data_IF_250650644169
#
_entry.id   IF_250650644169
#
_cell.length_a   1.000
_cell.length_b   1.000
_cell.length_c   1.000
_cell.angle_alpha   90.00
_cell.angle_beta   90.00
_cell.angle_gamma   90.00
#
_symmetry.space_group_name_H-M   'P 1'
#
loop_
_entity.id
_entity.type
_entity.pdbx_description
1 polymer ?
#
# COMPACT_ATOMS: atom_id res chain seq x y z
N UNK A 1 0.40 -9.05 -4.77
CA UNK A 1 1.04 -8.74 -4.11
C UNK A 1 0.35 -7.10 -3.67
N UNK A 2 0.59 -6.86 -2.59
CA UNK A 2 0.08 -5.89 -1.86
C UNK A 2 1.05 -5.04 -1.70
N UNK A 3 1.05 -3.37 -1.98
CA UNK A 3 1.86 -2.23 -1.31
C UNK A 3 1.41 -1.56 -1.17
N UNK A 4 1.82 -0.62 -0.29
CA UNK A 4 1.33 0.31 0.54
C UNK A 4 1.59 1.96 -0.05
N UNK A 5 0.60 2.78 -0.99
CA UNK A 5 0.92 3.85 -1.37
C UNK A 5 0.83 5.34 -0.65
N UNK A 6 0.77 6.10 -0.67
CA UNK A 6 0.48 7.31 0.10
C UNK A 6 -0.95 8.06 -0.47
N UNK A 7 -1.62 7.91 0.31
CA UNK A 7 -2.96 8.86 0.31
C UNK A 7 -2.99 9.93 -1.37
N UNK A 8 -2.05 10.51 -1.12
CA UNK A 8 -1.27 11.45 -2.10
C UNK A 8 -1.16 11.26 -3.50
N UNK A 9 -0.21 9.69 -3.58
CA UNK A 9 0.03 8.71 -4.98
C UNK A 9 -1.57 8.14 -5.57
N UNK A 10 -2.09 8.19 -4.38
CA UNK A 10 -4.09 7.51 -5.10
C UNK A 10 -4.23 7.68 -6.11
N UNK A 11 -4.45 9.54 -6.34
CA UNK A 11 -5.16 9.86 -7.40
C UNK A 11 -5.11 10.05 -8.78
N UNK A 12 -3.67 9.21 -9.23
CA UNK A 12 -3.62 8.55 -10.92
C UNK A 12 -3.38 7.26 -10.26
N UNK A 13 -3.76 6.45 -9.36
CA UNK A 13 -4.01 4.94 -9.34
C UNK A 13 -4.96 4.29 -9.63
N UNK A 14 -5.44 3.51 -10.89
CA UNK A 14 -6.61 3.08 -10.87
C UNK A 14 -6.63 1.28 -11.17
N UNK A 15 -7.47 0.87 -11.30
CA UNK A 15 -7.64 -0.64 -11.47
C UNK A 15 -7.31 -0.58 -12.73
N UNK A 16 -6.18 -1.61 -13.12
CA UNK A 16 -5.80 -1.67 -14.53
C UNK A 16 -4.26 -1.05 -14.83
N UNK A 17 -3.52 0.30 -13.52
CA UNK A 17 -2.20 0.56 -13.68
C UNK A 17 -1.43 -0.25 -13.87
N UNK A 18 -0.68 0.00 -15.01
CA UNK A 18 0.82 -1.41 -14.86
C UNK A 18 1.39 -1.18 -14.15
N UNK A 19 1.54 -2.01 -13.75
CA UNK A 19 2.88 -2.57 -11.95
C UNK A 19 4.34 -3.36 -12.37
N UNK A 20 5.05 -2.93 -11.89
CA UNK A 20 6.38 -3.73 -12.14
C UNK A 20 6.78 -3.95 -10.79
N UNK A 21 7.29 -5.50 -10.58
CA UNK A 21 7.29 -5.40 -9.22
C UNK A 21 8.72 -6.80 -9.17
N UNK A 22 9.48 -6.24 -8.28
CA UNK A 22 10.60 -6.82 -8.35
C UNK A 22 10.98 -7.26 -6.58
N UNK A 23 11.17 -8.87 -6.38
CA UNK A 23 11.69 -9.62 -5.41
C UNK A 23 12.83 -9.13 -4.94
N UNK A 24 12.89 -8.78 -3.14
CA UNK A 24 14.04 -9.07 -2.75
C UNK A 24 14.66 -10.04 -2.40
N UNK A 25 14.13 -11.11 -3.06
CA UNK A 25 14.69 -12.56 -2.81
C UNK A 25 15.59 -12.69 -4.23
N UNK A 26 15.72 -12.03 -5.23
CA UNK A 26 16.25 -12.27 -6.47
C UNK A 26 15.88 -10.87 -7.33
N UNK A 27 16.62 -9.72 -6.92
CA UNK A 27 16.27 -8.67 -7.76
C UNK A 27 16.97 -8.42 -9.23
N UNK A 28 17.20 -9.17 -9.98
CA UNK A 28 17.44 -9.50 -10.94
C UNK A 28 16.57 -9.59 -11.79
N UNK A 29 15.50 -10.52 -11.44
CA UNK A 29 14.36 -10.75 -11.74
C UNK A 29 13.17 -10.02 -11.53
N UNK A 30 12.14 -9.55 -12.36
CA UNK A 30 11.07 -8.63 -12.92
C UNK A 30 10.39 -9.28 -13.49
N UNK A 31 8.91 -8.76 -12.66
CA UNK A 31 7.53 -9.34 -12.84
C UNK A 31 6.80 -8.32 -13.37
N UNK A 32 6.03 -8.59 -14.41
CA UNK A 32 4.81 -7.12 -14.95
C UNK A 32 3.14 -8.04 -14.16
N UNK A 33 2.40 -6.99 -13.96
CA UNK A 33 1.40 -7.10 -13.18
C UNK A 33 0.64 -5.31 -13.59
N UNK A 34 -0.60 -5.80 -13.16
CA UNK A 34 -1.30 -4.71 -13.05
C UNK A 34 -1.85 -4.59 -11.55
N UNK A 35 -2.63 -3.33 -11.51
CA UNK A 35 -3.14 -2.62 -10.05
C UNK A 35 -4.71 -3.85 -10.42
N UNK A 36 -5.13 -4.50 -9.04
CA UNK A 36 -6.47 -5.23 -9.02
C UNK A 36 -7.56 -4.12 -8.15
N UNK A 37 -7.09 -3.99 -7.34
CA UNK A 37 -8.04 -2.93 -5.91
C UNK A 37 -7.32 -2.07 -5.44
N UNK A 38 -7.66 -0.83 -5.00
CA UNK A 38 -7.10 -0.27 -4.18
C UNK A 38 -8.03 -0.09 -3.09
N UNK A 39 -7.47 -0.65 -1.75
CA UNK A 39 -7.87 -0.31 -0.35
C UNK A 39 -8.99 1.23 0.08
N UNK A 40 -10.05 0.24 0.49
CA UNK A 40 -11.44 1.58 0.75
C UNK A 40 -11.12 2.49 1.84
N UNK A 41 -9.87 1.65 2.98
CA UNK A 41 -9.88 2.01 4.27
C UNK A 41 -8.96 1.85 5.02
N UNK A 42 -8.27 2.26 6.03
CA UNK A 42 -7.02 1.92 7.01
C UNK A 42 -7.84 2.18 8.21
N UNK A 43 -7.17 1.47 9.31
CA UNK A 43 -7.18 1.70 10.51
C UNK A 43 -6.54 2.81 10.94
N UNK A 44 -6.85 4.21 11.34
CA UNK A 44 -5.73 5.01 11.59
C UNK A 44 -4.90 4.68 13.31
N UNK A 45 -3.59 4.87 13.57
CA UNK A 45 -3.19 3.85 14.74
C UNK A 45 -3.49 4.93 16.11
N UNK A 46 -3.96 5.90 15.73
CA UNK A 46 -4.31 7.24 16.48
C UNK A 46 -5.75 6.87 16.57
N UNK A 47 -6.72 6.26 16.25
CA UNK A 47 -8.31 5.70 16.41
C UNK A 47 -8.32 5.39 17.46
N UNK A 48 -7.89 6.03 18.53
CA UNK A 48 -8.50 5.44 20.11
C UNK A 48 -9.86 5.66 19.77
N UNK A 49 -10.75 4.07 20.59
CA UNK A 49 -12.12 3.95 21.08
C UNK A 49 -12.25 5.25 22.02
N UNK A 50 -13.45 6.39 21.60
CA UNK A 50 -13.63 7.39 22.67
C UNK A 50 -15.01 6.36 23.29
N UNK A 51 -14.40 5.70 24.46
CA UNK A 51 -15.62 5.59 25.24
C UNK A 51 -16.15 6.67 25.78
N UNK A 52 -17.56 7.07 25.81
CA UNK A 52 -18.53 7.64 26.21
C UNK A 52 -17.79 8.66 26.90
N UNK A 53 -18.45 9.73 25.88
CA UNK A 53 -18.74 11.41 26.13
C UNK A 53 -18.34 12.68 26.66
N UNK A 54 -17.03 12.07 26.37
CA UNK A 54 -15.92 13.41 26.78
C UNK A 54 -15.08 13.68 25.42
N UNK A 55 -14.79 14.83 25.04
CA UNK A 55 -13.66 15.16 23.97
C UNK A 55 -12.57 15.23 24.53
N UNK A 56 -11.62 13.89 24.11
CA UNK A 56 -10.28 14.00 24.74
C UNK A 56 -9.14 14.85 23.49
N UNK A 57 -9.17 16.42 24.46
CA UNK A 57 -8.25 17.04 23.77
C UNK A 57 -6.81 16.83 23.90
N UNK A 58 -5.76 15.81 22.74
CA UNK A 58 -4.46 15.73 22.77
C UNK A 58 -3.85 16.71 22.33
N UNK A 59 -2.79 17.57 23.35
CA UNK A 59 -1.90 18.07 23.50
C UNK A 59 -0.83 17.93 22.90
N UNK A 60 -1.43 17.64 21.61
CA UNK A 60 -0.44 17.36 20.16
C UNK A 60 0.61 18.59 19.65
N UNK A 61 1.97 18.83 19.89
CA UNK A 61 2.50 19.81 19.13
C UNK A 61 3.30 19.32 17.90
N UNK A 62 2.39 18.00 17.05
CA UNK A 62 2.79 17.38 15.90
C UNK A 62 1.92 18.33 15.19
N UNK A 63 2.83 19.17 14.46
CA UNK A 63 2.45 20.09 13.36
C UNK A 63 2.80 19.19 11.85
N UNK A 64 3.57 18.14 12.02
CA UNK A 64 3.44 17.24 11.05
C UNK A 64 2.81 15.88 10.99
N UNK A 65 1.84 16.50 9.65
CA UNK A 65 0.96 15.08 9.86
C UNK A 65 1.68 14.33 8.83
N UNK A 66 1.59 13.09 9.08
CA UNK A 66 2.57 12.13 8.26
C UNK A 66 1.31 11.50 7.16
N UNK A 67 1.20 11.21 6.08
CA UNK A 67 0.64 10.88 4.77
C UNK A 67 0.27 9.10 5.24
N UNK A 68 -0.85 8.93 5.50
CA UNK A 68 -1.70 7.52 5.56
C UNK A 68 -1.02 6.97 4.56
N UNK A 69 -1.22 5.77 4.35
CA UNK A 69 -0.71 4.71 3.22
C UNK A 69 -2.12 3.61 2.97
N UNK A 70 -2.25 3.21 1.73
CA UNK A 70 -2.96 2.65 1.32
C UNK A 70 -2.73 1.40 0.43
N UNK A 71 -3.59 0.02 0.95
CA UNK A 71 -3.01 -0.81 0.40
C UNK A 71 -3.60 -0.66 -0.77
N UNK A 72 -2.90 -1.53 -1.98
CA UNK A 72 -3.06 -1.37 -3.70
C UNK A 72 -2.82 -2.85 -3.97
N UNK A 73 -3.54 -4.00 -4.35
CA UNK A 73 -3.65 -4.94 -4.87
C UNK A 73 -3.31 -4.96 -6.04
N UNK A 74 -2.10 -5.90 -6.72
CA UNK A 74 -1.25 -5.99 -7.48
C UNK A 74 -1.60 -7.44 -8.05
N UNK A 75 -2.08 -7.63 -9.20
CA UNK A 75 -2.59 -8.94 -9.86
C UNK A 75 -0.78 -9.32 -10.65
N UNK A 76 -0.12 -10.26 -10.57
CA UNK A 76 1.18 -10.11 -11.28
C UNK A 76 0.52 -11.58 -12.22
N UNK A 77 1.01 -10.99 -13.54
CA UNK A 77 0.47 -11.79 -14.89
C UNK A 77 0.97 -13.31 -15.12
N UNK A 78 2.15 -13.45 -14.31
CA UNK A 78 2.91 -14.43 -14.65
C UNK A 78 4.21 -14.63 -13.66
N UNK A 79 3.71 -15.26 -12.31
CA UNK A 79 4.09 -15.40 -11.34
C UNK A 79 5.25 -16.42 -11.09
N UNK A 80 6.57 -16.24 -10.64
CA UNK A 80 6.91 -17.65 -10.53
C UNK A 80 6.83 -18.53 -8.90
N UNK A 81 6.18 -19.64 -8.49
CA UNK A 81 5.38 -20.06 -7.58
C UNK A 81 6.59 -20.31 -6.59
N UNK A 82 7.84 -20.46 -6.75
CA UNK A 82 8.88 -20.84 -5.76
C UNK A 82 9.58 -19.68 -5.08
N UNK A 83 9.57 -18.15 -6.09
CA UNK A 83 10.28 -17.04 -5.45
C UNK A 83 8.58 -16.27 -4.26
N UNK A 84 7.47 -16.44 -5.13
CA UNK A 84 6.25 -15.72 -4.49
C UNK A 84 5.92 -16.16 -2.59
N UNK A 85 6.59 -16.09 -1.91
CA UNK A 85 6.42 -16.55 -0.88
C UNK A 85 5.59 -15.16 0.12
N UNK A 86 4.43 -16.30 1.11
CA UNK A 86 3.99 -14.82 1.73
C UNK A 86 5.06 -14.65 2.87
N UNK A 87 5.00 -13.00 2.83
CA UNK A 87 5.94 -12.35 3.91
C UNK A 87 7.04 -11.98 3.09
N UNK A 88 7.47 -12.37 2.21
CA UNK A 88 8.10 -11.82 1.12
C UNK A 88 8.09 -10.27 1.42
N UNK A 89 9.71 -9.86 0.81
CA UNK A 89 9.31 -8.83 0.78
C UNK A 89 9.58 -7.90 -1.18
N UNK A 90 9.07 -7.38 -1.58
CA UNK A 90 9.03 -6.75 -2.64
C UNK A 90 8.85 -5.15 -2.89
N UNK A 91 9.52 -4.67 -4.35
CA UNK A 91 9.59 -3.59 -4.75
C UNK A 91 8.15 -3.61 -5.37
N UNK A 92 7.18 -2.26 -5.61
CA UNK A 92 6.57 -2.37 -6.75
C UNK A 92 6.57 -0.87 -6.93
N UNK A 93 7.09 -0.91 -8.53
CA UNK A 93 6.97 0.67 -9.60
C UNK A 93 5.17 0.27 -9.92
N UNK A 94 4.51 1.59 -9.94
CA UNK A 94 3.71 1.80 -10.68
C UNK A 94 3.78 2.64 -11.59
N UNK A 95 3.07 2.57 -13.10
CA UNK A 95 2.95 3.45 -13.83
C UNK A 95 1.97 3.96 -14.57
N UNK A 96 1.34 4.83 -13.30
CA UNK A 96 0.19 5.90 -13.65
C UNK A 96 0.30 6.71 -14.64
N UNK A 97 -1.01 6.41 -15.24
CA UNK A 97 -1.25 7.89 -16.35
C UNK A 97 -2.05 9.02 -16.15
#
# INVERSE_FOLDING_TARGET
VIANFRETDLKNIRSGTPATIRLMSDSGKTFEGKVDSIGYGVLPDDGGLVLGGLPKVSRSINWVRVAQRFPVKIMVDKPDPEMFRIGASAVANLEPQ
#
